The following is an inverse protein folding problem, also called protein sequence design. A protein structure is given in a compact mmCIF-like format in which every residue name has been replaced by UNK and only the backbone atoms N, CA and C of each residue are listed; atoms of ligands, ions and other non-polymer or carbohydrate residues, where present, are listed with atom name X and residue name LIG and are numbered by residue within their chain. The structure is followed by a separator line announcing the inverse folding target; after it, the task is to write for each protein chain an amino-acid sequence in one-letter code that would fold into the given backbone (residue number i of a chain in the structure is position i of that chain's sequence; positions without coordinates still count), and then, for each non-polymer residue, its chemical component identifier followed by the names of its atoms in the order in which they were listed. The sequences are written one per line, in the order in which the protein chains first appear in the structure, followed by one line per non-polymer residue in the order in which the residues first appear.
data_IF_283673951488
#
_entry.id   IF_283673951488
#
_cell.length_a   1.000
_cell.length_b   1.000
_cell.length_c   1.000
_cell.angle_alpha   90.00
_cell.angle_beta   90.00
_cell.angle_gamma   90.00
#
_symmetry.space_group_name_H-M   'P 1'
#
loop_
_entity.id
_entity.type
_entity.pdbx_description
1 polymer ?
2 non-polymer ?
3 non-polymer ?
4 non-polymer ?
5 water ?
#
# COMPACT_ATOMS: atom_id res chain seq x y z
N UNK A 1 -17.08 -21.14 4.76
CA UNK A 1 -17.74 -19.82 4.82
C UNK A 1 -16.70 -18.71 4.92
N UNK A 2 -16.04 -18.44 3.80
CA UNK A 2 -15.05 -17.33 3.73
C UNK A 2 -13.95 -17.46 4.75
N UNK A 3 -13.41 -18.66 4.85
CA UNK A 3 -12.29 -18.95 5.80
C UNK A 3 -10.96 -18.78 5.09
N UNK A 4 -10.08 -17.91 5.63
CA UNK A 4 -8.77 -17.70 5.01
C UNK A 4 -7.82 -18.87 5.36
N UNK A 5 -6.87 -19.02 4.48
CA UNK A 5 -5.76 -19.99 4.72
C UNK A 5 -4.47 -19.28 4.31
N UNK A 6 -3.34 -19.79 4.79
CA UNK A 6 -2.03 -19.22 4.43
C UNK A 6 -1.84 -19.00 2.97
N UNK A 7 -2.51 -19.79 2.11
CA UNK A 7 -2.40 -19.63 0.66
C UNK A 7 -2.99 -18.33 0.14
N UNK A 8 -3.83 -17.66 0.92
CA UNK A 8 -4.44 -16.36 0.50
C UNK A 8 -3.45 -15.20 0.64
N UNK A 9 -2.32 -15.44 1.29
CA UNK A 9 -1.24 -14.44 1.41
C UNK A 9 -1.64 -13.20 2.19
N UNK A 10 -2.43 -13.37 3.23
CA UNK A 10 -2.83 -12.24 4.11
C UNK A 10 -1.73 -11.97 5.14
N UNK A 11 -1.33 -10.68 5.25
CA UNK A 11 -0.27 -10.33 6.22
C UNK A 11 -0.69 -9.09 7.03
N UNK A 12 -0.07 -8.95 8.19
CA UNK A 12 -0.39 -7.85 9.15
C UNK A 12 0.90 -7.30 9.75
N UNK A 13 0.91 -5.98 9.97
CA UNK A 13 2.04 -5.36 10.69
C UNK A 13 1.91 -5.63 12.16
N UNK A 14 3.07 -5.81 12.87
CA UNK A 14 3.01 -5.95 14.32
C UNK A 14 2.31 -4.74 14.99
N UNK A 15 2.49 -3.58 14.35
CA UNK A 15 1.95 -2.33 14.93
C UNK A 15 0.46 -2.17 14.78
N UNK A 16 -0.18 -3.06 14.05
CA UNK A 16 -1.62 -2.96 13.72
C UNK A 16 -2.42 -3.49 14.88
N UNK A 17 -2.45 -4.85 15.03
CA UNK A 17 -3.12 -5.45 16.20
C UNK A 17 -2.45 -5.05 17.51
N UNK A 18 -1.18 -4.63 17.44
CA UNK A 18 -0.43 -4.15 18.61
C UNK A 18 -0.68 -2.71 18.98
N UNK A 19 -1.51 -1.96 18.24
CA UNK A 19 -1.76 -0.54 18.59
C UNK A 19 -2.46 -0.45 19.95
N UNK A 20 -1.82 0.31 20.87
CA UNK A 20 -2.39 0.46 22.23
C UNK A 20 -3.52 1.47 22.34
N UNK A 21 -3.78 2.24 21.34
CA UNK A 21 -4.92 3.17 21.37
C UNK A 21 -4.62 4.57 21.80
N UNK A 22 -3.38 4.95 21.81
CA UNK A 22 -3.04 6.40 22.12
C UNK A 22 -3.32 7.21 20.88
N UNK A 23 -4.10 8.30 21.01
CA UNK A 23 -4.46 9.21 19.89
C UNK A 23 -4.02 10.62 20.36
N UNK A 24 -4.20 11.64 19.52
CA UNK A 24 -3.78 13.00 19.87
C UNK A 24 -4.45 13.54 21.12
N UNK A 25 -5.60 12.99 21.50
CA UNK A 25 -6.37 13.46 22.65
C UNK A 25 -6.56 12.42 23.76
N UNK A 26 -5.86 11.30 23.74
CA UNK A 26 -6.14 10.28 24.77
C UNK A 26 -5.06 9.29 25.00
N UNK A 27 -5.10 8.74 26.21
CA UNK A 27 -4.12 7.72 26.65
C UNK A 27 -4.49 6.36 26.07
N UNK A 28 -3.53 5.43 26.24
CA UNK A 28 -3.74 4.03 25.74
C UNK A 28 -4.88 3.38 26.49
N UNK A 29 -5.63 2.55 25.74
CA UNK A 29 -6.76 1.81 26.32
C UNK A 29 -6.44 0.30 26.39
N UNK A 30 -5.34 -0.10 25.81
CA UNK A 30 -4.95 -1.54 25.83
C UNK A 30 -3.48 -1.63 26.24
N UNK A 31 -3.18 -2.81 26.83
CA UNK A 31 -1.76 -3.08 27.21
C UNK A 31 -0.99 -3.50 25.98
N UNK A 32 0.33 -3.41 26.04
CA UNK A 32 1.19 -3.77 24.93
C UNK A 32 1.15 -5.30 24.76
N UNK A 33 1.25 -5.68 23.50
CA UNK A 33 1.23 -7.12 23.15
C UNK A 33 2.68 -7.51 22.85
N UNK A 34 3.01 -8.72 23.32
CA UNK A 34 4.38 -9.24 22.96
C UNK A 34 4.26 -9.72 21.48
N UNK A 35 5.25 -9.41 20.66
CA UNK A 35 5.30 -9.86 19.26
C UNK A 35 5.07 -11.35 19.08
N UNK A 36 5.59 -12.14 20.05
CA UNK A 36 5.40 -13.63 19.97
C UNK A 36 3.93 -13.98 20.05
N UNK A 37 3.17 -13.32 20.92
CA UNK A 37 1.74 -13.59 21.07
C UNK A 37 1.00 -13.21 19.80
N UNK A 38 1.37 -12.05 19.21
CA UNK A 38 0.67 -11.64 17.96
C UNK A 38 0.93 -12.65 16.85
N UNK A 39 2.15 -13.17 16.75
CA UNK A 39 2.42 -14.18 15.69
C UNK A 39 1.50 -15.40 15.91
N UNK A 40 1.45 -15.89 17.13
CA UNK A 40 0.62 -17.08 17.39
C UNK A 40 -0.86 -16.84 17.11
N UNK A 41 -1.39 -15.71 17.57
CA UNK A 41 -2.85 -15.42 17.37
C UNK A 41 -3.16 -15.22 15.91
N UNK A 42 -2.29 -14.49 15.16
CA UNK A 42 -2.56 -14.32 13.72
C UNK A 42 -2.53 -15.63 12.94
N UNK A 43 -1.60 -16.53 13.36
CA UNK A 43 -1.49 -17.83 12.65
C UNK A 43 -2.79 -18.64 12.86
N UNK A 44 -3.35 -18.56 14.06
CA UNK A 44 -4.61 -19.27 14.32
C UNK A 44 -5.76 -18.76 13.47
N UNK A 45 -5.71 -17.45 13.14
CA UNK A 45 -6.80 -16.87 12.34
C UNK A 45 -6.65 -17.15 10.86
N UNK A 46 -5.50 -17.70 10.44
CA UNK A 46 -5.32 -18.01 9.01
C UNK A 46 -4.43 -17.06 8.25
N UNK A 47 -3.71 -16.17 8.97
CA UNK A 47 -2.78 -15.27 8.23
C UNK A 47 -1.58 -16.03 7.68
N UNK A 48 -0.90 -15.49 6.70
CA UNK A 48 0.32 -16.02 6.06
C UNK A 48 1.58 -15.51 6.71
N UNK A 49 1.55 -14.25 7.18
CA UNK A 49 2.79 -13.67 7.75
C UNK A 49 2.57 -12.32 8.42
N UNK A 50 3.71 -11.80 8.89
CA UNK A 50 3.71 -10.48 9.62
C UNK A 50 4.84 -9.62 9.04
N UNK A 51 4.72 -8.31 9.36
CA UNK A 51 5.77 -7.32 8.98
C UNK A 51 6.06 -6.48 10.25
N UNK A 52 7.19 -5.71 10.12
CA UNK A 52 7.59 -4.91 11.34
C UNK A 52 8.43 -3.71 10.94
N UNK A 53 8.38 -2.72 11.83
CA UNK A 53 9.42 -1.64 11.81
C UNK A 53 10.49 -2.20 12.79
N UNK A 54 11.72 -1.71 12.59
CA UNK A 54 12.81 -2.04 13.54
C UNK A 54 12.37 -1.87 15.00
N UNK A 55 11.81 -0.72 15.32
CA UNK A 55 11.43 -0.39 16.70
C UNK A 55 10.27 -1.17 17.27
N UNK A 56 9.51 -1.89 16.43
CA UNK A 56 8.39 -2.70 16.94
C UNK A 56 8.99 -4.01 17.56
N UNK A 57 10.04 -4.47 16.92
CA UNK A 57 10.68 -5.74 17.30
C UNK A 57 11.74 -5.58 18.38
N UNK A 58 12.58 -4.57 18.21
CA UNK A 58 13.71 -4.32 19.17
C UNK A 58 13.50 -2.87 19.68
N UNK A 59 13.25 -2.79 20.98
CA UNK A 59 13.04 -1.49 21.65
C UNK A 59 14.20 -0.55 21.35
N UNK A 60 13.87 0.68 21.01
CA UNK A 60 14.87 1.72 20.68
C UNK A 60 15.89 1.78 21.85
N UNK A 61 17.15 1.83 21.42
CA UNK A 61 18.25 1.94 22.39
C UNK A 61 18.71 0.64 23.00
N UNK A 62 18.26 -0.48 22.47
CA UNK A 62 18.64 -1.81 22.94
C UNK A 62 20.13 -2.10 22.65
N UNK A 63 20.72 -2.80 23.63
CA UNK A 63 22.12 -3.25 23.49
C UNK A 63 22.11 -4.41 22.49
N UNK A 64 23.27 -4.69 21.94
CA UNK A 64 23.46 -5.78 20.97
C UNK A 64 22.97 -7.11 21.55
N UNK A 65 23.18 -7.27 22.83
CA UNK A 65 22.80 -8.48 23.57
C UNK A 65 21.28 -8.64 23.57
N UNK A 66 20.62 -7.56 23.97
CA UNK A 66 19.15 -7.52 24.03
C UNK A 66 18.58 -7.73 22.65
N UNK A 67 19.23 -7.11 21.69
CA UNK A 67 18.83 -7.22 20.26
C UNK A 67 18.81 -8.67 19.85
N UNK A 68 19.90 -9.41 20.09
CA UNK A 68 19.96 -10.83 19.71
C UNK A 68 18.85 -11.65 20.34
N UNK A 69 18.54 -11.36 21.59
CA UNK A 69 17.51 -12.06 22.35
C UNK A 69 16.11 -11.87 21.77
N UNK A 70 15.84 -10.61 21.41
CA UNK A 70 14.51 -10.29 20.82
C UNK A 70 14.35 -11.01 19.49
N UNK A 71 15.38 -11.04 18.70
CA UNK A 71 15.34 -11.70 17.38
C UNK A 71 15.12 -13.20 17.54
N UNK A 72 15.90 -13.79 18.43
CA UNK A 72 15.82 -15.27 18.66
C UNK A 72 14.43 -15.70 19.05
N UNK A 73 13.77 -15.01 19.99
CA UNK A 73 12.42 -15.35 20.40
C UNK A 73 11.44 -15.25 19.22
N UNK A 74 11.66 -14.20 18.44
CA UNK A 74 10.77 -13.98 17.27
C UNK A 74 10.91 -15.12 16.26
N UNK A 75 12.16 -15.42 15.97
CA UNK A 75 12.45 -16.53 14.99
C UNK A 75 11.87 -17.83 15.48
N UNK A 76 11.88 -18.07 16.78
CA UNK A 76 11.24 -19.30 17.31
C UNK A 76 9.75 -19.34 17.05
N UNK A 77 9.05 -18.22 17.27
CA UNK A 77 7.61 -18.15 17.02
C UNK A 77 7.34 -18.35 15.55
N UNK A 78 8.14 -17.81 14.65
CA UNK A 78 7.91 -18.05 13.22
C UNK A 78 8.05 -19.57 12.89
N UNK A 79 9.09 -20.15 13.49
CA UNK A 79 9.33 -21.62 13.18
C UNK A 79 8.19 -22.47 13.69
N UNK A 80 7.70 -22.16 14.84
CA UNK A 80 6.60 -22.87 15.52
C UNK A 80 5.29 -22.82 14.75
N UNK A 81 5.08 -21.67 14.04
CA UNK A 81 3.80 -21.47 13.34
C UNK A 81 3.78 -21.60 11.86
N UNK A 82 4.94 -21.52 11.20
CA UNK A 82 5.02 -21.50 9.75
C UNK A 82 4.76 -20.09 9.16
N UNK A 83 4.71 -19.10 10.03
CA UNK A 83 4.49 -17.69 9.51
C UNK A 83 5.74 -17.19 8.80
N UNK A 84 5.54 -16.32 7.79
CA UNK A 84 6.68 -15.73 7.05
C UNK A 84 6.74 -14.20 7.32
N UNK A 85 7.88 -13.62 6.92
CA UNK A 85 8.05 -12.13 7.05
C UNK A 85 8.42 -11.57 5.68
N UNK A 86 7.41 -11.17 4.89
CA UNK A 86 7.64 -10.75 3.54
C UNK A 86 8.12 -9.30 3.35
N UNK A 87 7.92 -8.51 4.41
CA UNK A 87 8.31 -7.07 4.27
C UNK A 87 8.76 -6.57 5.64
N UNK A 88 9.68 -5.57 5.58
CA UNK A 88 10.05 -4.87 6.85
C UNK A 88 10.26 -3.38 6.44
N UNK A 89 10.36 -2.59 7.51
CA UNK A 89 10.53 -1.10 7.28
C UNK A 89 11.23 -0.54 8.53
N UNK A 90 11.52 0.78 8.46
CA UNK A 90 12.24 1.48 9.53
C UNK A 90 11.33 2.51 10.19
N UNK A 91 11.48 2.68 11.52
CA UNK A 91 10.74 3.79 12.17
C UNK A 91 11.65 5.04 12.08
N UNK A 92 11.30 5.97 11.18
CA UNK A 92 12.01 7.27 11.13
C UNK A 92 11.05 8.42 11.48
N UNK A 93 10.18 8.15 12.46
CA UNK A 93 9.16 9.18 12.79
C UNK A 93 8.84 9.33 14.24
N UNK A 94 9.03 8.32 15.11
CA UNK A 94 8.58 8.45 16.52
C UNK A 94 9.55 9.25 17.38
N UNK A 95 10.82 8.91 17.33
CA UNK A 95 11.77 9.62 18.23
C UNK A 95 11.82 11.09 17.91
N UNK A 96 11.94 11.92 18.98
CA UNK A 96 12.08 13.37 18.80
C UNK A 96 13.16 13.82 17.88
N UNK A 97 14.25 13.07 17.66
CA UNK A 97 15.35 13.48 16.78
C UNK A 97 14.84 13.65 15.36
N UNK A 98 13.79 12.90 14.99
CA UNK A 98 13.21 12.97 13.64
C UNK A 98 12.12 13.99 13.49
N UNK A 99 12.06 14.97 14.40
CA UNK A 99 10.96 15.98 14.32
C UNK A 99 10.90 16.76 13.04
N UNK A 100 11.98 17.00 12.33
CA UNK A 100 12.00 17.67 11.02
C UNK A 100 12.26 16.70 9.89
N UNK A 101 12.17 15.38 10.17
CA UNK A 101 12.42 14.41 9.07
C UNK A 101 13.61 13.51 9.37
N UNK A 102 13.77 12.51 8.53
CA UNK A 102 14.93 11.58 8.59
C UNK A 102 15.82 11.90 7.39
N UNK A 103 15.45 11.44 6.19
CA UNK A 103 16.25 11.70 4.99
C UNK A 103 16.34 13.16 4.53
N UNK A 104 15.35 13.96 4.93
CA UNK A 104 15.31 15.38 4.51
C UNK A 104 15.31 16.34 5.70
N UNK A 105 15.78 15.91 6.85
CA UNK A 105 15.91 16.89 7.99
C UNK A 105 16.93 17.99 7.52
N UNK A 106 16.66 19.22 8.07
CA UNK A 106 17.60 20.30 7.72
C UNK A 106 19.01 20.01 8.29
N UNK A 107 19.04 19.39 9.47
CA UNK A 107 20.35 19.07 10.12
C UNK A 107 21.03 17.90 9.41
N UNK A 108 22.23 18.14 8.89
CA UNK A 108 22.98 17.07 8.18
C UNK A 108 23.28 15.86 9.01
N UNK A 109 23.62 16.06 10.28
CA UNK A 109 23.97 14.93 11.17
C UNK A 109 22.79 13.99 11.35
N UNK A 110 21.58 14.55 11.35
CA UNK A 110 20.34 13.71 11.53
C UNK A 110 20.19 12.90 10.27
N UNK A 111 20.36 13.48 9.09
CA UNK A 111 20.25 12.73 7.83
C UNK A 111 21.22 11.55 7.80
N UNK A 112 22.45 11.73 8.28
CA UNK A 112 23.43 10.60 8.28
C UNK A 112 22.97 9.52 9.25
N UNK A 113 22.46 9.89 10.41
CA UNK A 113 21.92 8.97 11.40
C UNK A 113 20.76 8.14 10.80
N UNK A 114 19.82 8.86 10.15
CA UNK A 114 18.66 8.16 9.52
C UNK A 114 19.15 7.09 8.54
N UNK A 115 20.17 7.38 7.72
CA UNK A 115 20.68 6.38 6.79
C UNK A 115 21.27 5.18 7.53
N UNK A 116 22.10 5.44 8.55
CA UNK A 116 22.69 4.27 9.27
C UNK A 116 21.63 3.42 9.93
N UNK A 117 20.58 4.04 10.51
CA UNK A 117 19.53 3.24 11.22
C UNK A 117 18.82 2.37 10.19
N UNK A 118 18.62 2.93 9.00
CA UNK A 118 17.94 2.18 7.91
C UNK A 118 18.80 0.96 7.49
N UNK A 119 20.07 1.24 7.21
CA UNK A 119 20.96 0.11 6.75
C UNK A 119 21.00 -1.02 7.75
N UNK A 120 21.09 -0.75 9.02
CA UNK A 120 21.10 -1.80 10.06
C UNK A 120 19.90 -2.71 9.94
N UNK A 121 18.71 -2.11 9.67
CA UNK A 121 17.47 -2.88 9.54
C UNK A 121 17.36 -3.63 8.22
N UNK A 122 17.98 -3.15 7.16
CA UNK A 122 17.95 -3.88 5.85
C UNK A 122 18.65 -5.24 6.11
N UNK A 123 19.78 -5.19 6.85
CA UNK A 123 20.50 -6.46 7.10
C UNK A 123 19.60 -7.47 7.80
N UNK A 124 18.90 -7.00 8.83
CA UNK A 124 17.99 -7.87 9.56
C UNK A 124 16.87 -8.41 8.70
N UNK A 125 16.25 -7.52 7.92
CA UNK A 125 15.17 -7.92 7.03
C UNK A 125 15.58 -9.09 6.11
N UNK A 126 16.72 -8.97 5.50
CA UNK A 126 17.28 -10.00 4.60
C UNK A 126 17.43 -11.34 5.40
N UNK A 127 17.97 -11.20 6.59
CA UNK A 127 18.16 -12.42 7.43
C UNK A 127 16.84 -13.13 7.67
N UNK A 128 15.75 -12.39 7.85
CA UNK A 128 14.42 -12.95 8.10
C UNK A 128 13.66 -13.36 6.85
N UNK A 129 14.21 -13.12 5.68
CA UNK A 129 13.63 -13.52 4.43
C UNK A 129 12.71 -12.53 3.75
N UNK A 130 12.76 -11.27 4.16
CA UNK A 130 11.89 -10.26 3.50
C UNK A 130 12.32 -10.01 2.06
N UNK A 131 11.35 -9.81 1.18
CA UNK A 131 11.59 -9.53 -0.23
C UNK A 131 11.43 -8.04 -0.59
N UNK A 132 10.69 -7.36 0.30
CA UNK A 132 10.39 -5.91 0.03
C UNK A 132 10.72 -5.09 1.28
N UNK A 133 11.29 -3.89 1.00
CA UNK A 133 11.58 -3.02 2.19
C UNK A 133 10.84 -1.69 1.92
N UNK A 134 9.91 -1.39 2.82
CA UNK A 134 9.06 -0.15 2.64
C UNK A 134 9.72 1.06 3.29
N UNK A 135 9.46 2.21 2.62
CA UNK A 135 9.90 3.49 3.23
C UNK A 135 8.68 4.45 3.22
N UNK A 136 8.26 4.79 4.44
CA UNK A 136 7.18 5.83 4.59
C UNK A 136 7.89 7.05 5.28
N UNK A 137 8.00 8.11 4.48
CA UNK A 137 8.71 9.34 5.03
C UNK A 137 7.68 10.20 5.72
N UNK A 138 7.13 9.76 6.84
CA UNK A 138 6.08 10.50 7.57
C UNK A 138 6.50 11.85 8.14
N UNK A 139 7.80 12.03 8.40
CA UNK A 139 8.23 13.37 8.92
C UNK A 139 8.87 14.22 7.84
N UNK A 140 8.86 13.81 6.58
CA UNK A 140 9.53 14.59 5.49
C UNK A 140 8.52 15.61 4.99
N UNK A 141 8.70 16.90 5.32
CA UNK A 141 7.64 17.87 4.89
C UNK A 141 7.78 19.15 5.72
N UNK A 142 6.63 19.81 5.92
CA UNK A 142 6.67 21.11 6.65
C UNK A 142 5.30 21.58 7.05
N UNK A 143 5.31 22.52 8.03
CA UNK A 143 4.08 23.21 8.41
C UNK A 143 4.04 24.64 7.83
N UNK A 144 5.16 25.17 7.43
CA UNK A 144 5.27 26.58 6.91
C UNK A 144 6.15 26.62 5.72
N UNK A 145 5.96 27.68 4.86
CA UNK A 145 6.65 27.74 3.59
C UNK A 145 8.14 27.95 3.57
N UNK A 146 8.66 28.71 4.50
CA UNK A 146 10.11 29.00 4.47
C UNK A 146 10.97 27.93 5.07
N UNK A 147 10.38 27.01 5.84
CA UNK A 147 11.08 25.97 6.56
C UNK A 147 11.79 24.95 5.70
N UNK A 148 11.30 24.74 4.47
CA UNK A 148 11.93 23.68 3.64
C UNK A 148 11.99 24.13 2.21
N UNK A 149 13.17 24.13 1.63
CA UNK A 149 13.29 24.40 0.18
C UNK A 149 13.05 23.00 -0.45
N UNK A 150 11.92 22.86 -1.16
CA UNK A 150 11.58 21.52 -1.70
C UNK A 150 12.56 21.03 -2.73
N UNK A 151 13.14 21.86 -3.60
CA UNK A 151 14.15 21.35 -4.55
C UNK A 151 15.33 20.75 -3.82
N UNK A 152 15.83 21.50 -2.78
CA UNK A 152 16.95 20.91 -2.01
C UNK A 152 16.50 19.66 -1.28
N UNK A 153 15.29 19.61 -0.73
CA UNK A 153 14.83 18.38 -0.03
C UNK A 153 14.73 17.20 -1.03
N UNK A 154 14.24 17.44 -2.24
CA UNK A 154 14.22 16.30 -3.20
C UNK A 154 15.63 15.86 -3.56
N UNK A 155 16.58 16.80 -3.64
CA UNK A 155 18.00 16.35 -3.85
C UNK A 155 18.43 15.43 -2.71
N UNK A 156 18.14 15.82 -1.47
CA UNK A 156 18.49 14.98 -0.33
C UNK A 156 17.77 13.63 -0.32
N UNK A 157 16.51 13.61 -0.75
CA UNK A 157 15.73 12.33 -0.76
C UNK A 157 16.34 11.40 -1.82
N UNK A 158 16.66 11.97 -2.99
CA UNK A 158 17.29 11.16 -4.05
C UNK A 158 18.66 10.60 -3.58
N UNK A 159 19.44 11.51 -2.94
CA UNK A 159 20.74 11.06 -2.43
C UNK A 159 20.59 9.89 -1.49
N UNK A 160 19.64 9.91 -0.60
CA UNK A 160 19.42 8.82 0.38
C UNK A 160 19.05 7.52 -0.34
N UNK A 161 18.04 7.60 -1.23
CA UNK A 161 17.63 6.35 -1.93
C UNK A 161 18.72 5.83 -2.83
N UNK A 162 19.51 6.69 -3.46
CA UNK A 162 20.65 6.20 -4.28
C UNK A 162 21.65 5.44 -3.41
N UNK A 163 22.00 6.02 -2.25
CA UNK A 163 22.93 5.31 -1.34
C UNK A 163 22.38 3.96 -0.92
N UNK A 164 21.08 3.88 -0.66
CA UNK A 164 20.46 2.60 -0.25
C UNK A 164 20.58 1.58 -1.38
N UNK A 165 20.39 2.00 -2.62
CA UNK A 165 20.50 1.10 -3.79
C UNK A 165 21.96 0.66 -3.94
N UNK A 166 22.86 1.57 -3.70
CA UNK A 166 24.32 1.16 -3.79
C UNK A 166 24.62 0.13 -2.75
N UNK A 167 24.09 0.26 -1.56
CA UNK A 167 24.29 -0.68 -0.46
C UNK A 167 23.76 -2.07 -0.84
N UNK A 168 22.49 -2.18 -1.22
CA UNK A 168 21.94 -3.53 -1.53
C UNK A 168 22.67 -4.20 -2.69
N UNK A 169 23.06 -3.45 -3.68
CA UNK A 169 23.80 -3.93 -4.87
C UNK A 169 25.17 -4.47 -4.47
N UNK A 170 25.85 -3.71 -3.65
CA UNK A 170 27.21 -4.09 -3.18
C UNK A 170 27.16 -5.34 -2.34
N UNK A 171 26.11 -5.52 -1.58
CA UNK A 171 25.93 -6.67 -0.70
C UNK A 171 25.39 -7.89 -1.45
N UNK A 172 24.87 -7.69 -2.65
CA UNK A 172 24.27 -8.80 -3.42
C UNK A 172 22.94 -9.25 -2.87
N UNK A 173 22.19 -8.35 -2.20
CA UNK A 173 20.88 -8.72 -1.66
C UNK A 173 19.79 -8.69 -2.73
N UNK A 174 18.87 -9.60 -2.51
CA UNK A 174 17.66 -9.80 -3.29
C UNK A 174 16.47 -9.20 -2.50
N UNK A 175 16.46 -7.88 -2.56
CA UNK A 175 15.39 -7.10 -1.88
C UNK A 175 15.14 -5.89 -2.78
N UNK A 176 13.88 -5.46 -2.82
CA UNK A 176 13.55 -4.22 -3.60
C UNK A 176 12.87 -3.23 -2.61
N UNK A 177 12.90 -1.97 -3.00
CA UNK A 177 12.30 -0.92 -2.13
C UNK A 177 10.91 -0.53 -2.62
N UNK A 178 10.05 -0.14 -1.66
CA UNK A 178 8.69 0.34 -2.05
C UNK A 178 8.43 1.62 -1.24
N UNK A 179 8.23 2.74 -1.94
CA UNK A 179 7.98 4.03 -1.26
C UNK A 179 6.46 4.17 -1.04
N UNK A 180 6.12 4.54 0.17
CA UNK A 180 4.67 4.70 0.51
C UNK A 180 4.31 6.16 0.64
N UNK A 181 3.43 6.64 -0.23
CA UNK A 181 3.01 8.08 -0.18
C UNK A 181 1.96 8.27 0.92
N UNK A 182 1.83 9.55 1.33
CA UNK A 182 0.74 10.02 2.25
C UNK A 182 0.71 11.54 2.06
N UNK A 183 -0.46 12.18 1.99
CA UNK A 183 -0.46 13.63 1.65
C UNK A 183 -0.13 14.55 2.84
N UNK A 184 -0.56 14.15 4.02
CA UNK A 184 -0.37 15.00 5.25
C UNK A 184 -0.52 14.08 6.45
N UNK A 185 -0.13 14.54 7.64
CA UNK A 185 -0.32 13.94 8.96
C UNK A 185 0.73 12.86 9.22
N UNK A 186 1.76 13.14 10.02
CA UNK A 186 1.85 14.22 10.97
C UNK A 186 2.34 15.56 10.52
N UNK A 187 2.98 15.67 9.38
CA UNK A 187 3.41 17.05 8.96
C UNK A 187 2.24 17.70 8.24
N UNK A 188 2.25 19.06 8.20
CA UNK A 188 1.20 19.80 7.50
C UNK A 188 1.04 19.41 6.05
N UNK A 189 2.14 19.25 5.37
CA UNK A 189 2.22 18.68 4.03
C UNK A 189 3.40 17.71 4.01
N UNK A 190 3.21 16.52 3.44
CA UNK A 190 4.33 15.56 3.34
C UNK A 190 4.86 15.52 1.89
N UNK A 191 6.18 15.37 1.75
CA UNK A 191 6.76 15.25 0.39
C UNK A 191 6.38 13.91 -0.25
N UNK A 192 6.25 13.93 -1.59
CA UNK A 192 5.75 12.77 -2.40
C UNK A 192 4.37 12.40 -1.89
N UNK A 193 3.39 13.28 -2.02
CA UNK A 193 2.13 13.09 -1.34
C UNK A 193 1.15 12.05 -1.87
N UNK A 194 1.36 11.61 -3.11
CA UNK A 194 0.43 10.64 -3.72
C UNK A 194 1.25 9.61 -4.48
N UNK A 195 0.50 8.57 -4.97
CA UNK A 195 1.24 7.55 -5.83
C UNK A 195 1.85 8.22 -7.06
N UNK A 196 1.17 9.20 -7.69
CA UNK A 196 1.75 9.84 -8.87
C UNK A 196 3.10 10.44 -8.54
N UNK A 197 3.15 11.27 -7.48
CA UNK A 197 4.42 11.95 -7.11
C UNK A 197 5.53 10.96 -6.82
N UNK A 198 5.22 9.84 -6.15
CA UNK A 198 6.26 8.80 -5.89
C UNK A 198 6.69 8.12 -7.17
N UNK A 199 5.78 7.77 -8.09
CA UNK A 199 6.23 7.17 -9.36
C UNK A 199 7.15 8.10 -10.15
N UNK A 200 6.85 9.41 -10.16
CA UNK A 200 7.63 10.37 -10.96
C UNK A 200 9.03 10.47 -10.36
N UNK A 201 9.10 10.49 -9.04
CA UNK A 201 10.41 10.61 -8.33
C UNK A 201 11.30 9.42 -8.63
N UNK A 202 10.73 8.23 -8.65
CA UNK A 202 11.53 6.99 -8.91
C UNK A 202 12.26 7.07 -10.22
N UNK A 203 11.70 7.69 -11.21
CA UNK A 203 12.31 7.79 -12.55
C UNK A 203 13.56 8.62 -12.58
N UNK A 204 13.84 9.36 -11.51
CA UNK A 204 15.08 10.17 -11.42
C UNK A 204 16.13 9.51 -10.57
N UNK A 205 15.90 8.30 -10.02
CA UNK A 205 16.91 7.62 -9.22
C UNK A 205 17.93 6.96 -10.16
N UNK A 206 19.11 6.66 -9.57
CA UNK A 206 20.14 6.03 -10.40
C UNK A 206 19.79 4.65 -10.88
N UNK A 207 19.10 3.83 -10.09
CA UNK A 207 18.77 2.44 -10.56
C UNK A 207 17.25 2.26 -10.32
N UNK A 208 16.48 2.85 -11.20
CA UNK A 208 15.00 2.86 -11.03
C UNK A 208 14.39 1.48 -10.90
N UNK A 209 15.01 0.45 -11.47
CA UNK A 209 14.45 -0.90 -11.40
C UNK A 209 14.31 -1.44 -10.00
N UNK A 210 15.06 -0.89 -9.02
CA UNK A 210 15.03 -1.37 -7.65
C UNK A 210 13.87 -0.81 -6.83
N UNK A 211 13.14 0.15 -7.36
CA UNK A 211 12.12 0.85 -6.54
C UNK A 211 10.73 0.82 -7.18
N UNK A 212 9.76 0.63 -6.26
CA UNK A 212 8.33 0.67 -6.68
C UNK A 212 7.55 1.43 -5.59
N UNK A 213 6.22 1.24 -5.61
CA UNK A 213 5.37 1.91 -4.62
C UNK A 213 4.65 0.92 -3.70
N UNK A 214 4.32 1.38 -2.52
CA UNK A 214 3.47 0.68 -1.53
C UNK A 214 2.27 1.62 -1.24
N UNK A 215 1.30 1.69 -2.13
CA UNK A 215 0.13 2.56 -1.89
C UNK A 215 -0.73 2.04 -0.76
N UNK A 216 -1.40 2.99 -0.06
CA UNK A 216 -2.35 2.62 0.99
C UNK A 216 -3.71 3.21 0.66
N UNK A 217 -4.76 2.35 0.79
CA UNK A 217 -6.13 2.77 0.51
C UNK A 217 -6.43 4.17 1.09
N UNK A 218 -6.35 4.30 2.39
CA UNK A 218 -6.84 5.53 3.06
C UNK A 218 -5.94 6.71 2.72
N UNK A 219 -4.69 6.49 2.40
CA UNK A 219 -3.85 7.73 2.07
C UNK A 219 -4.26 8.41 0.82
N UNK A 220 -4.56 7.63 -0.26
CA UNK A 220 -4.98 8.35 -1.50
C UNK A 220 -6.36 8.95 -1.27
N UNK A 221 -7.18 8.30 -0.42
CA UNK A 221 -8.52 8.86 -0.11
C UNK A 221 -8.46 10.13 0.73
N UNK A 222 -7.36 10.38 1.44
CA UNK A 222 -7.18 11.66 2.21
C UNK A 222 -7.00 12.83 1.25
N UNK A 223 -6.70 12.58 -0.02
CA UNK A 223 -6.59 13.63 -1.06
C UNK A 223 -7.81 13.58 -1.99
N UNK A 224 -8.81 12.75 -1.60
CA UNK A 224 -10.06 12.64 -2.39
C UNK A 224 -9.89 11.92 -3.73
N UNK A 225 -8.80 11.14 -3.87
CA UNK A 225 -8.54 10.49 -5.16
C UNK A 225 -9.15 9.07 -5.24
N UNK A 226 -9.19 8.60 -6.49
CA UNK A 226 -9.80 7.22 -6.71
C UNK A 226 -8.64 6.24 -6.61
N UNK A 227 -8.75 5.42 -5.54
CA UNK A 227 -7.69 4.41 -5.25
C UNK A 227 -7.50 3.39 -6.31
N UNK A 228 -8.58 2.71 -6.79
CA UNK A 228 -8.39 1.76 -7.91
C UNK A 228 -7.73 2.40 -9.09
N UNK A 229 -8.03 3.66 -9.46
CA UNK A 229 -7.37 4.33 -10.62
C UNK A 229 -5.86 4.48 -10.37
N UNK A 230 -5.49 4.84 -9.14
CA UNK A 230 -4.06 5.02 -8.79
C UNK A 230 -3.33 3.68 -8.88
N UNK A 231 -3.98 2.63 -8.42
CA UNK A 231 -3.37 1.26 -8.52
C UNK A 231 -3.23 0.85 -9.97
N UNK A 232 -4.22 1.14 -10.80
CA UNK A 232 -4.11 0.82 -12.25
C UNK A 232 -2.89 1.53 -12.86
N UNK A 233 -2.64 2.81 -12.51
CA UNK A 233 -1.45 3.49 -13.03
C UNK A 233 -0.16 2.84 -12.53
N UNK A 234 -0.10 2.42 -11.26
CA UNK A 234 1.10 1.74 -10.74
C UNK A 234 1.29 0.41 -11.47
N UNK A 235 0.22 -0.35 -11.68
CA UNK A 235 0.35 -1.64 -12.43
C UNK A 235 0.83 -1.38 -13.85
N UNK A 236 0.30 -0.36 -14.48
CA UNK A 236 0.67 -0.01 -15.89
C UNK A 236 2.18 0.28 -15.99
N UNK A 237 2.76 0.91 -14.96
CA UNK A 237 4.17 1.25 -14.92
C UNK A 237 5.03 0.08 -14.48
N UNK A 238 4.44 -1.00 -14.01
CA UNK A 238 5.12 -2.18 -13.51
C UNK A 238 5.75 -1.92 -12.16
N UNK A 239 5.10 -1.09 -11.33
CA UNK A 239 5.71 -0.73 -10.03
C UNK A 239 4.86 -1.04 -8.82
N UNK A 240 3.87 -1.91 -8.91
CA UNK A 240 3.09 -2.26 -7.69
C UNK A 240 3.82 -3.40 -6.96
N UNK A 241 4.71 -3.03 -6.06
CA UNK A 241 5.53 -3.99 -5.34
C UNK A 241 4.87 -4.53 -4.09
N UNK A 242 3.94 -3.80 -3.53
CA UNK A 242 3.30 -4.21 -2.24
C UNK A 242 2.06 -3.30 -2.10
N UNK A 243 1.20 -3.58 -1.18
CA UNK A 243 0.00 -2.74 -0.98
C UNK A 243 -0.43 -2.75 0.46
N UNK A 244 -0.98 -1.62 0.94
CA UNK A 244 -1.54 -1.57 2.29
C UNK A 244 -3.09 -1.41 2.19
N UNK A 245 -3.76 -2.43 2.77
CA UNK A 245 -5.25 -2.41 2.66
C UNK A 245 -5.91 -2.01 3.98
N UNK A 246 -6.92 -1.12 3.88
CA UNK A 246 -7.62 -0.63 5.10
C UNK A 246 -8.89 0.14 4.57
N UNK A 247 -9.49 0.87 5.47
CA UNK A 247 -10.66 1.72 5.16
C UNK A 247 -10.51 3.15 5.73
N UNK A 248 -11.24 4.02 5.03
CA UNK A 248 -11.19 5.50 5.40
C UNK A 248 -12.52 6.10 4.95
N UNK A 249 -13.04 6.97 5.81
CA UNK A 249 -14.27 7.72 5.47
C UNK A 249 -13.93 9.14 4.94
N UNK A 250 -13.45 9.24 3.74
CA UNK A 250 -13.23 10.57 3.14
C UNK A 250 -12.01 11.32 3.63
N UNK A 251 -12.13 12.65 3.42
CA UNK A 251 -11.01 13.59 3.69
C UNK A 251 -11.02 14.05 5.12
N UNK A 252 -10.15 13.50 5.92
CA UNK A 252 -10.05 13.77 7.35
C UNK A 252 -8.77 13.10 7.84
N UNK A 253 -8.53 13.06 9.10
CA UNK A 253 -7.38 12.36 9.71
C UNK A 253 -7.31 10.89 9.19
N UNK A 254 -6.11 10.35 9.26
CA UNK A 254 -5.91 8.92 8.75
C UNK A 254 -6.57 7.97 9.77
N UNK A 255 -7.71 7.36 9.33
CA UNK A 255 -8.48 6.51 10.20
C UNK A 255 -7.94 5.07 10.36
N UNK A 256 -7.42 4.48 9.33
CA UNK A 256 -6.91 3.09 9.36
C UNK A 256 -8.00 2.13 9.85
N UNK A 257 -9.20 2.22 9.29
CA UNK A 257 -10.26 1.26 9.67
C UNK A 257 -9.93 -0.11 9.05
N UNK A 258 -10.75 -1.10 9.56
CA UNK A 258 -10.49 -2.46 8.93
C UNK A 258 -10.90 -2.44 7.47
N UNK A 259 -10.25 -3.28 6.66
CA UNK A 259 -10.53 -3.37 5.23
C UNK A 259 -12.03 -3.80 5.01
N UNK A 260 -12.63 -3.05 4.11
CA UNK A 260 -14.08 -3.28 3.80
C UNK A 260 -14.88 -2.15 4.41
N UNK A 261 -14.43 -1.59 5.53
CA UNK A 261 -15.13 -0.41 6.09
C UNK A 261 -14.70 0.82 5.23
N UNK A 262 -15.35 1.93 5.46
CA UNK A 262 -15.04 3.14 4.66
C UNK A 262 -15.79 3.01 3.32
N UNK A 263 -15.06 3.19 2.24
CA UNK A 263 -15.69 3.18 0.90
C UNK A 263 -15.77 1.73 0.39
N UNK A 264 -16.96 1.15 0.63
CA UNK A 264 -17.14 -0.28 0.22
C UNK A 264 -17.12 -0.48 -1.28
N UNK A 265 -17.74 0.40 -2.07
CA UNK A 265 -17.68 0.22 -3.53
C UNK A 265 -16.25 0.28 -4.05
N UNK A 266 -15.44 1.22 -3.49
CA UNK A 266 -14.03 1.28 -3.94
C UNK A 266 -13.24 0.02 -3.56
N UNK A 267 -13.64 -0.60 -2.46
CA UNK A 267 -13.01 -1.89 -2.04
C UNK A 267 -13.33 -2.99 -3.08
N UNK A 268 -14.57 -3.00 -3.54
CA UNK A 268 -15.00 -3.99 -4.58
C UNK A 268 -14.16 -3.79 -5.85
N UNK A 269 -14.10 -2.51 -6.34
CA UNK A 269 -13.34 -2.27 -7.57
C UNK A 269 -11.85 -2.53 -7.41
N UNK A 270 -11.30 -2.35 -6.22
CA UNK A 270 -9.89 -2.64 -5.98
C UNK A 270 -9.67 -4.20 -6.08
N UNK A 271 -10.54 -4.94 -5.38
CA UNK A 271 -10.33 -6.44 -5.45
C UNK A 271 -10.47 -6.94 -6.89
N UNK A 272 -11.46 -6.43 -7.59
CA UNK A 272 -11.66 -6.80 -9.01
C UNK A 272 -10.35 -6.60 -9.78
N UNK A 273 -9.74 -5.41 -9.62
CA UNK A 273 -8.47 -5.12 -10.33
C UNK A 273 -7.33 -5.99 -9.87
N UNK A 274 -7.06 -6.15 -8.58
CA UNK A 274 -5.93 -6.97 -8.14
C UNK A 274 -6.05 -8.41 -8.66
N UNK A 275 -7.24 -8.93 -8.62
CA UNK A 275 -7.47 -10.34 -9.08
C UNK A 275 -7.41 -10.40 -10.58
N UNK A 276 -7.94 -9.47 -11.31
CA UNK A 276 -7.85 -9.54 -12.80
C UNK A 276 -6.46 -9.36 -13.31
N UNK A 277 -5.69 -8.48 -12.70
CA UNK A 277 -4.30 -8.21 -13.12
C UNK A 277 -3.35 -9.28 -12.64
N UNK A 278 -3.77 -10.18 -11.77
CA UNK A 278 -2.90 -11.26 -11.25
C UNK A 278 -1.80 -10.74 -10.34
N UNK A 279 -2.15 -9.74 -9.51
CA UNK A 279 -1.16 -9.25 -8.50
C UNK A 279 -0.82 -10.47 -7.62
N UNK A 280 0.50 -10.68 -7.42
CA UNK A 280 0.85 -11.90 -6.64
C UNK A 280 1.60 -11.62 -5.37
N UNK A 281 1.59 -10.36 -4.94
CA UNK A 281 2.31 -9.99 -3.70
C UNK A 281 1.37 -10.21 -2.51
N UNK A 282 1.89 -9.88 -1.33
CA UNK A 282 1.07 -9.98 -0.12
C UNK A 282 -0.15 -9.02 -0.14
N UNK A 283 -1.18 -9.49 0.53
CA UNK A 283 -2.39 -8.70 0.82
C UNK A 283 -2.21 -8.25 2.30
N UNK A 284 -1.53 -7.09 2.40
CA UNK A 284 -1.15 -6.60 3.75
C UNK A 284 -2.15 -5.61 4.32
N UNK A 285 -2.47 -5.77 5.57
CA UNK A 285 -3.42 -4.88 6.27
C UNK A 285 -2.65 -3.93 7.19
N UNK A 286 -2.84 -2.63 6.89
CA UNK A 286 -2.22 -1.59 7.78
C UNK A 286 -3.46 -0.88 8.42
N UNK A 287 -3.91 -1.40 9.55
CA UNK A 287 -5.19 -0.90 10.14
C UNK A 287 -4.96 -0.78 11.66
N UNK A 288 -5.93 -0.13 12.31
CA UNK A 288 -5.90 -0.02 13.78
C UNK A 288 -7.24 -0.42 14.31
N UNK A 289 -7.31 -1.46 15.15
CA UNK A 289 -8.63 -1.76 15.80
C UNK A 289 -8.94 -0.53 16.68
N UNK A 290 -10.16 0.00 16.58
CA UNK A 290 -10.52 1.23 17.33
C UNK A 290 -10.24 1.08 18.80
N UNK A 291 -9.94 2.23 19.45
CA UNK A 291 -9.56 2.21 20.88
C UNK A 291 -10.72 1.88 21.81
N UNK A 292 -11.93 1.79 21.30
CA UNK A 292 -13.11 1.34 22.05
C UNK A 292 -13.04 -0.19 22.33
N UNK A 293 -12.18 -0.89 21.63
CA UNK A 293 -12.23 -2.37 21.79
C UNK A 293 -11.22 -2.95 22.78
N UNK A 294 -11.66 -4.10 23.34
CA UNK A 294 -10.67 -4.88 24.16
C UNK A 294 -10.00 -5.87 23.21
N UNK A 295 -9.20 -6.82 23.78
CA UNK A 295 -8.52 -7.81 22.98
C UNK A 295 -9.40 -8.70 22.14
N UNK A 296 -10.56 -9.07 22.60
CA UNK A 296 -11.53 -9.86 21.80
C UNK A 296 -11.88 -9.07 20.54
N UNK A 297 -12.06 -7.77 20.72
CA UNK A 297 -12.42 -6.87 19.59
C UNK A 297 -11.27 -6.73 18.62
N UNK A 298 -10.03 -6.69 19.12
CA UNK A 298 -8.86 -6.65 18.24
C UNK A 298 -8.87 -7.84 17.23
N UNK A 299 -9.04 -9.05 17.80
CA UNK A 299 -9.00 -10.24 16.88
C UNK A 299 -10.21 -10.33 16.00
N UNK A 300 -11.36 -9.81 16.44
CA UNK A 300 -12.55 -9.81 15.57
C UNK A 300 -12.32 -8.85 14.39
N UNK A 301 -11.66 -7.72 14.70
CA UNK A 301 -11.39 -6.71 13.64
C UNK A 301 -10.41 -7.26 12.62
N UNK A 302 -9.33 -7.95 13.09
CA UNK A 302 -8.35 -8.55 12.19
C UNK A 302 -8.98 -9.63 11.31
N UNK A 303 -9.84 -10.47 11.96
CA UNK A 303 -10.54 -11.51 11.15
C UNK A 303 -11.44 -10.87 10.11
N UNK A 304 -12.07 -9.75 10.42
CA UNK A 304 -12.99 -9.06 9.48
C UNK A 304 -12.27 -8.54 8.26
N UNK A 305 -11.00 -8.15 8.43
CA UNK A 305 -10.19 -7.68 7.29
C UNK A 305 -10.15 -8.78 6.18
N UNK A 306 -9.83 -10.00 6.68
CA UNK A 306 -9.66 -11.13 5.71
C UNK A 306 -11.00 -11.59 5.17
N UNK A 307 -11.99 -11.66 6.00
CA UNK A 307 -13.35 -12.07 5.55
C UNK A 307 -13.84 -11.14 4.44
N UNK A 308 -13.72 -9.82 4.69
CA UNK A 308 -14.24 -8.89 3.63
C UNK A 308 -13.49 -9.02 2.33
N UNK A 309 -12.15 -9.22 2.37
CA UNK A 309 -11.44 -9.45 1.09
C UNK A 309 -12.05 -10.71 0.41
N UNK A 310 -12.24 -11.79 1.17
CA UNK A 310 -12.80 -13.03 0.52
C UNK A 310 -14.18 -12.89 -0.02
N UNK A 311 -15.06 -12.15 0.64
CA UNK A 311 -16.44 -11.96 0.11
C UNK A 311 -16.31 -11.14 -1.20
N UNK A 312 -15.53 -10.03 -1.13
CA UNK A 312 -15.39 -9.20 -2.35
C UNK A 312 -14.79 -9.96 -3.52
N UNK A 313 -13.84 -10.83 -3.25
CA UNK A 313 -13.23 -11.66 -4.34
C UNK A 313 -14.29 -12.53 -5.02
N UNK A 314 -15.12 -13.15 -4.17
CA UNK A 314 -16.21 -14.00 -4.75
C UNK A 314 -17.15 -13.15 -5.60
N UNK A 315 -17.59 -12.00 -5.11
CA UNK A 315 -18.54 -11.14 -5.87
C UNK A 315 -17.94 -10.58 -7.13
N UNK A 316 -16.66 -10.17 -7.09
CA UNK A 316 -16.04 -9.63 -8.34
C UNK A 316 -15.89 -10.74 -9.39
N UNK A 317 -15.57 -11.96 -8.88
CA UNK A 317 -15.42 -13.10 -9.81
C UNK A 317 -16.78 -13.45 -10.43
N UNK A 318 -17.82 -13.43 -9.66
CA UNK A 318 -19.18 -13.74 -10.20
C UNK A 318 -19.58 -12.69 -11.22
N UNK A 319 -19.22 -11.41 -10.96
CA UNK A 319 -19.50 -10.30 -11.90
C UNK A 319 -18.82 -10.56 -13.24
N UNK A 320 -17.52 -10.85 -13.25
CA UNK A 320 -16.76 -10.97 -14.51
C UNK A 320 -17.18 -12.23 -15.30
N UNK A 321 -17.65 -13.20 -14.57
CA UNK A 321 -18.04 -14.49 -15.24
C UNK A 321 -19.46 -14.52 -15.72
N UNK A 322 -20.28 -13.60 -15.36
CA UNK A 322 -21.72 -13.57 -15.78
C UNK A 322 -21.80 -13.22 -17.25
N UNK A 323 -22.48 -14.06 -18.06
CA UNK A 323 -22.64 -13.77 -19.48
C UNK A 323 -23.33 -12.45 -19.75
N UNK A 324 -24.28 -12.05 -18.90
CA UNK A 324 -25.06 -10.82 -19.03
C UNK A 324 -24.13 -9.61 -18.81
N UNK A 325 -23.14 -9.81 -17.94
CA UNK A 325 -22.14 -8.72 -17.74
C UNK A 325 -21.25 -8.62 -18.96
N UNK A 326 -20.80 -9.79 -19.45
CA UNK A 326 -19.89 -9.79 -20.64
C UNK A 326 -20.57 -9.09 -21.79
N UNK A 327 -21.88 -9.31 -21.93
CA UNK A 327 -22.66 -8.62 -22.97
C UNK A 327 -22.74 -7.12 -22.76
N UNK A 328 -22.97 -6.72 -21.49
CA UNK A 328 -23.02 -5.27 -21.18
C UNK A 328 -21.67 -4.61 -21.41
N UNK A 329 -20.57 -5.30 -21.18
CA UNK A 329 -19.24 -4.70 -21.43
C UNK A 329 -19.06 -4.41 -22.91
N UNK A 330 -19.57 -5.34 -23.75
CA UNK A 330 -19.49 -5.07 -25.21
C UNK A 330 -20.45 -3.97 -25.58
N UNK A 331 -21.59 -3.86 -24.94
CA UNK A 331 -22.57 -2.80 -25.22
C UNK A 331 -21.99 -1.40 -24.94
N UNK A 332 -21.11 -1.39 -23.92
CA UNK A 332 -20.45 -0.11 -23.54
C UNK A 332 -19.09 0.09 -24.18
N UNK A 333 -18.72 -0.76 -25.13
CA UNK A 333 -17.51 -0.69 -25.91
C UNK A 333 -16.21 -0.77 -25.15
N UNK A 334 -16.21 -1.58 -24.06
CA UNK A 334 -14.92 -1.86 -23.39
C UNK A 334 -13.96 -2.63 -24.28
N UNK A 335 -14.53 -3.44 -25.20
CA UNK A 335 -13.71 -4.20 -26.14
C UNK A 335 -12.97 -3.23 -27.10
N UNK A 336 -13.64 -2.16 -27.50
CA UNK A 336 -13.02 -1.18 -28.39
C UNK A 336 -11.96 -0.30 -27.70
N UNK A 337 -12.15 -0.09 -26.39
CA UNK A 337 -11.08 0.68 -25.64
C UNK A 337 -9.75 -0.06 -25.71
N UNK A 338 -9.76 -1.39 -25.75
CA UNK A 338 -8.58 -2.24 -25.75
C UNK A 338 -7.92 -2.37 -27.14
N UNK A 339 -8.54 -1.83 -28.17
CA UNK A 339 -7.89 -1.93 -29.51
C UNK A 339 -7.12 -0.63 -29.80
N UNK A 340 -6.02 -0.72 -30.49
CA UNK A 340 -5.23 0.50 -30.84
C UNK A 340 -6.07 1.47 -31.62
N UNK A 341 -5.86 2.77 -31.37
CA UNK A 341 -6.52 3.86 -32.08
C UNK A 341 -6.06 3.91 -33.57
N UNK A 342 -4.74 3.73 -33.70
CA UNK A 342 -4.18 3.87 -35.09
C UNK A 342 -2.99 3.00 -35.33
N UNK A 343 -3.21 1.69 -35.34
CA UNK A 343 -2.14 0.69 -35.63
C UNK A 343 -1.70 0.90 -37.11
N UNK A 344 -2.53 1.51 -37.88
CA UNK A 344 -2.29 1.84 -39.29
C UNK A 344 -1.19 2.88 -39.44
N UNK A 345 -0.90 3.65 -38.42
CA UNK A 345 0.16 4.66 -38.41
C UNK A 345 -0.34 6.06 -38.72
N UNK A 346 0.55 7.03 -38.46
CA UNK A 346 0.28 8.46 -38.63
C UNK A 346 -0.17 8.86 -40.03
N UNK A 347 0.62 8.43 -41.05
CA UNK A 347 0.22 8.82 -42.42
C UNK A 347 -1.17 8.32 -42.78
N UNK A 348 -1.43 7.06 -42.46
CA UNK A 348 -2.76 6.48 -42.77
C UNK A 348 -3.86 7.28 -42.09
N UNK A 349 -3.61 7.67 -40.82
CA UNK A 349 -4.60 8.47 -40.08
C UNK A 349 -4.86 9.83 -40.75
N UNK A 350 -3.74 10.47 -41.15
CA UNK A 350 -3.85 11.76 -41.83
C UNK A 350 -4.61 11.65 -43.16
N UNK A 351 -4.47 10.50 -43.80
CA UNK A 351 -5.14 10.31 -45.12
C UNK A 351 -6.56 9.78 -45.05
N UNK A 352 -6.99 9.39 -43.87
CA UNK A 352 -8.32 8.80 -43.64
C UNK A 352 -9.40 9.84 -43.52
N UNK A 353 -10.20 9.97 -44.58
CA UNK A 353 -11.32 10.93 -44.59
C UNK A 353 -12.43 10.58 -43.62
N UNK A 354 -12.54 9.30 -43.25
CA UNK A 354 -13.59 8.85 -42.31
C UNK A 354 -13.25 9.31 -40.88
N UNK A 355 -12.02 9.74 -40.69
CA UNK A 355 -11.60 10.22 -39.34
C UNK A 355 -11.86 11.69 -39.15
N UNK A 356 -12.23 12.43 -40.20
CA UNK A 356 -12.44 13.89 -40.00
C UNK A 356 -13.40 14.49 -40.99
N UNK A 357 -12.89 14.55 -42.24
CA UNK A 357 -13.66 15.19 -43.32
C UNK A 357 -15.05 14.61 -43.47
N UNK A 358 -15.15 13.27 -43.36
CA UNK A 358 -16.45 12.61 -43.53
C UNK A 358 -16.97 11.89 -42.30
N UNK A 359 -16.45 12.31 -41.14
CA UNK A 359 -16.91 11.69 -39.87
C UNK A 359 -18.23 12.37 -39.45
N UNK A 360 -19.20 11.51 -39.17
CA UNK A 360 -20.52 12.02 -38.75
C UNK A 360 -20.52 12.18 -37.22
N UNK A 361 -20.23 13.38 -36.81
CA UNK A 361 -20.12 13.76 -35.39
C UNK A 361 -21.44 13.61 -34.68
N UNK A 362 -22.54 14.00 -35.32
CA UNK A 362 -23.86 13.93 -34.66
C UNK A 362 -24.30 12.50 -34.42
N UNK A 363 -24.04 11.63 -35.38
CA UNK A 363 -24.41 10.20 -35.19
C UNK A 363 -23.60 9.58 -34.07
N UNK A 364 -22.30 9.89 -34.02
CA UNK A 364 -21.46 9.31 -32.93
C UNK A 364 -21.89 9.85 -31.60
N UNK A 365 -22.22 11.15 -31.53
CA UNK A 365 -22.65 11.79 -30.29
C UNK A 365 -23.94 11.24 -29.71
N UNK A 366 -24.84 10.75 -30.60
CA UNK A 366 -26.15 10.26 -30.10
C UNK A 366 -26.08 8.88 -29.49
N UNK A 367 -24.97 8.20 -29.65
CA UNK A 367 -24.84 6.79 -29.18
C UNK A 367 -24.72 6.80 -27.65
N UNK A 368 -25.63 6.18 -26.95
CA UNK A 368 -25.50 6.14 -25.45
C UNK A 368 -24.40 5.18 -25.07
N UNK A 369 -23.72 5.44 -23.91
CA UNK A 369 -22.65 4.55 -23.48
C UNK A 369 -23.16 3.34 -22.68
N UNK A 370 -24.38 3.33 -22.22
CA UNK A 370 -24.97 2.25 -21.41
C UNK A 370 -24.22 1.91 -20.15
N UNK A 371 -23.62 3.00 -19.57
CA UNK A 371 -22.86 2.79 -18.31
C UNK A 371 -23.70 2.57 -17.07
N UNK A 372 -24.91 3.13 -17.02
CA UNK A 372 -25.78 2.98 -15.82
C UNK A 372 -26.27 1.54 -15.68
N UNK A 373 -26.64 0.95 -16.83
CA UNK A 373 -27.06 -0.47 -16.76
C UNK A 373 -25.90 -1.32 -16.29
N UNK A 374 -24.70 -1.12 -16.85
CA UNK A 374 -23.53 -1.88 -16.42
C UNK A 374 -23.28 -1.68 -14.90
N UNK A 375 -23.39 -0.42 -14.44
CA UNK A 375 -23.08 -0.18 -13.01
C UNK A 375 -24.13 -0.83 -12.10
N UNK A 376 -25.39 -0.90 -12.56
CA UNK A 376 -26.42 -1.56 -11.73
C UNK A 376 -26.19 -3.08 -11.70
N UNK A 377 -25.68 -3.63 -12.83
CA UNK A 377 -25.29 -5.07 -12.74
C UNK A 377 -24.22 -5.31 -11.72
N UNK A 378 -23.25 -4.31 -11.67
CA UNK A 378 -22.17 -4.44 -10.65
C UNK A 378 -22.69 -4.28 -9.22
N UNK A 379 -23.66 -3.41 -9.01
CA UNK A 379 -24.30 -3.21 -7.70
C UNK A 379 -25.03 -4.52 -7.31
N UNK A 380 -25.79 -5.05 -8.26
CA UNK A 380 -26.55 -6.30 -7.94
C UNK A 380 -25.60 -7.43 -7.56
N UNK A 381 -24.47 -7.54 -8.27
CA UNK A 381 -23.51 -8.61 -7.93
C UNK A 381 -22.88 -8.39 -6.56
N UNK A 382 -22.48 -7.13 -6.24
CA UNK A 382 -21.91 -6.86 -4.92
C UNK A 382 -22.86 -7.24 -3.79
N UNK A 383 -24.13 -6.91 -3.94
CA UNK A 383 -25.17 -7.13 -2.93
C UNK A 383 -25.70 -8.57 -2.94
N UNK A 384 -25.33 -9.34 -3.91
CA UNK A 384 -25.84 -10.77 -3.99
C UNK A 384 -27.32 -10.71 -4.29
N UNK A 385 -27.74 -9.82 -5.15
CA UNK A 385 -29.10 -9.57 -5.55
C UNK A 385 -29.39 -9.88 -7.01
N UNK A 386 -28.69 -10.86 -7.54
CA UNK A 386 -28.90 -11.27 -8.95
C UNK A 386 -30.07 -12.23 -9.09
N UNK A 387 -29.90 -13.40 -8.52
#
# INVERSE_FOLDING_TARGET
NYQPTPEDRFTFGLWTVGWQGRDPFGDATRRALDPVESVRRLAELGAHGVTFHDDDLIPFGSSDSEREEHVKRFRQALDDTGMKVPMATTNLFTHPVFKDGGFTANDRDVRRYALRKTIRNIDLAVELGAETYVAWGGREGAESGGAKDVRDALDRMKEAFDLLGEYVTSQGYDIRFAIEPKPNEPRGDILLPTVGHALAFIERLERPELYGVNPEVGHEQMAGLNFPHGIAQALWAGKLFHIDLNGQNGIKYDQDLRFGAGDLRAAFWLVDLLESAGYSGPRHFDFKPPRTEDFDGVWASAAGCMRNYLILKERAAAFRADPEVQEALRASRLDELARPTAADGLQALLDDRSAFEEFDVDAAAARGMAFERLDQLAMDHLLGARG
#
